data_IF_375341511335
#
_entry.id   IF_375341511335
#
_cell.length_a   1.000
_cell.length_b   1.000
_cell.length_c   1.000
_cell.angle_alpha   90.00
_cell.angle_beta   90.00
_cell.angle_gamma   90.00
#
_symmetry.space_group_name_H-M   'P 1'
#
loop_
_entity.id
_entity.type
_entity.pdbx_description
1 polymer ?
#
# COMPACT_ATOMS: atom_id res chain seq x y z
N UNK A 1 -13.79 21.35 -13.30
CA UNK A 1 -13.46 20.73 -12.83
C UNK A 1 -12.09 20.33 -12.48
N UNK A 2 -11.03 19.99 -11.54
CA UNK A 2 -9.73 20.32 -11.78
C UNK A 2 -9.80 18.48 -11.19
N UNK A 3 -9.02 18.12 -11.49
CA UNK A 3 -8.52 16.37 -11.24
C UNK A 3 -7.88 16.71 -9.61
N UNK A 4 -7.18 17.70 -9.32
CA UNK A 4 -6.96 17.71 -7.95
C UNK A 4 -8.21 17.58 -7.09
N UNK A 5 -9.02 18.69 -7.53
CA UNK A 5 -10.36 19.16 -6.76
C UNK A 5 -11.32 17.80 -6.28
N UNK A 6 -11.26 17.42 -7.67
CA UNK A 6 -11.98 15.32 -7.48
C UNK A 6 -11.05 14.80 -6.44
N UNK A 7 -10.03 14.51 -6.76
CA UNK A 7 -9.13 13.34 -5.22
C UNK A 7 -9.63 14.20 -4.18
N UNK A 8 -9.20 15.35 -3.63
CA UNK A 8 -9.61 16.08 -2.91
C UNK A 8 -10.76 16.17 -2.05
N UNK A 9 -11.72 16.03 -2.83
CA UNK A 9 -13.75 16.01 -2.40
C UNK A 9 -13.93 14.67 -2.06
N UNK A 10 -13.23 13.70 -2.87
CA UNK A 10 -12.80 12.22 -2.68
C UNK A 10 -12.35 12.04 -1.02
N UNK A 11 -11.22 12.27 -1.02
CA UNK A 11 -10.85 12.21 0.12
C UNK A 11 -11.65 12.44 1.62
N UNK A 12 -12.00 14.13 1.47
CA UNK A 12 -12.86 14.53 2.50
C UNK A 12 -14.10 13.86 2.79
N UNK A 13 -15.16 12.96 1.66
CA UNK A 13 -16.24 12.59 1.63
C UNK A 13 -15.60 10.94 2.49
N UNK A 14 -14.51 10.50 2.17
CA UNK A 14 -14.39 9.41 2.79
C UNK A 14 -14.14 9.20 4.45
N UNK A 15 -12.99 10.94 4.38
CA UNK A 15 -12.68 10.93 6.19
C UNK A 15 -14.34 10.94 6.69
N UNK A 16 -14.85 12.26 6.35
CA UNK A 16 -16.31 12.00 7.19
C UNK A 16 -17.07 10.77 7.41
N UNK A 17 -17.23 10.15 6.29
CA UNK A 17 -18.09 8.77 6.32
C UNK A 17 -17.09 8.02 7.05
N UNK A 18 -15.45 7.85 7.32
CA UNK A 18 -15.36 7.29 8.37
C UNK A 18 -15.56 7.75 10.00
N UNK A 19 -15.20 8.93 10.01
CA UNK A 19 -15.68 9.51 11.27
C UNK A 19 -16.98 10.10 12.13
N UNK A 20 -17.89 9.42 10.85
CA UNK A 20 -19.30 9.55 11.32
C UNK A 20 -20.04 8.20 11.62
N UNK A 21 -19.45 7.38 10.48
CA UNK A 21 -20.14 6.03 10.85
C UNK A 21 -19.10 4.54 11.70
N UNK A 22 -17.40 5.10 11.63
CA UNK A 22 -17.15 4.46 12.10
C UNK A 22 -16.43 3.47 10.64
N UNK A 23 -15.47 2.97 11.04
CA UNK A 23 -14.52 2.17 10.13
C UNK A 23 -15.55 0.07 10.33
N UNK A 24 -15.95 0.22 9.05
CA UNK A 24 -16.27 -1.12 8.72
C UNK A 24 -15.54 -1.58 7.46
N UNK A 25 -14.84 -2.28 7.67
CA UNK A 25 -13.80 -2.83 6.57
C UNK A 25 -14.65 -3.84 5.60
N UNK A 26 -15.45 -4.72 6.16
CA UNK A 26 -16.42 -5.27 5.04
C UNK A 26 -17.33 -4.82 4.36
N UNK A 27 -17.90 -3.64 4.45
CA UNK A 27 -19.29 -2.74 4.20
C UNK A 27 -18.73 -1.61 3.87
N UNK A 28 -17.21 -0.95 3.67
CA UNK A 28 -17.08 0.43 3.34
C UNK A 28 -17.14 0.81 1.77
N UNK A 29 -17.86 1.47 1.26
CA UNK A 29 -18.05 1.41 0.06
C UNK A 29 -17.74 1.65 -0.93
N UNK A 30 -16.18 2.60 -0.35
CA UNK A 30 -15.20 3.11 -1.23
C UNK A 30 -14.33 1.29 -1.42
N UNK A 31 -14.25 0.73 -0.94
CA UNK A 31 -13.29 -0.92 -1.07
C UNK A 31 -12.39 -1.31 0.10
N UNK A 32 -11.94 -2.45 0.32
CA UNK A 32 -10.98 -2.59 0.93
C UNK A 32 -9.85 -1.72 0.67
N UNK A 33 -8.77 -2.14 1.66
CA UNK A 33 -7.42 -2.02 1.74
C UNK A 33 -7.24 -3.21 1.01
N UNK A 34 -6.15 -3.32 -0.03
CA UNK A 34 -5.74 -4.09 -0.53
C UNK A 34 -4.59 -4.23 -0.97
N UNK A 35 -3.41 -5.08 -0.92
CA UNK A 35 -1.98 -4.85 -1.10
C UNK A 35 -1.09 -6.09 -1.07
N UNK A 36 0.04 -5.64 -1.10
CA UNK A 36 1.06 -6.67 -1.41
C UNK A 36 1.93 -6.76 0.15
N UNK A 37 1.77 -8.02 0.54
CA UNK A 37 3.07 -8.24 1.59
C UNK A 37 4.43 -8.07 1.31
N UNK A 38 5.54 -7.68 1.70
CA UNK A 38 7.22 -7.75 1.00
C UNK A 38 7.42 -8.09 2.65
N UNK A 39 7.97 -9.42 2.12
CA UNK A 39 8.82 -10.33 3.71
C UNK A 39 10.46 -9.76 3.49
N UNK A 40 10.90 -9.40 4.63
CA UNK A 40 12.57 -9.03 4.62
C UNK A 40 12.93 -10.06 6.11
N UNK A 41 14.66 -10.31 5.85
CA UNK A 41 14.79 -10.77 7.39
C UNK A 41 14.61 -9.88 8.65
N UNK A 42 14.64 -8.90 8.96
CA UNK A 42 14.21 -8.02 9.72
C UNK A 42 13.21 -7.57 9.92
N UNK A 43 12.02 -8.09 9.03
CA UNK A 43 10.48 -7.99 9.21
C UNK A 43 9.67 -7.78 7.92
N UNK A 44 8.55 -6.67 7.84
CA UNK A 44 7.91 -6.80 6.61
C UNK A 44 7.37 -5.51 6.51
N UNK A 45 6.88 -5.41 5.27
CA UNK A 45 5.95 -4.40 4.98
C UNK A 45 5.05 -4.57 4.00
N UNK A 46 3.85 -3.79 4.34
CA UNK A 46 2.48 -3.74 3.68
C UNK A 46 2.42 -2.45 2.69
N UNK A 47 2.23 -2.65 0.97
CA UNK A 47 2.85 -1.85 0.24
C UNK A 47 1.32 -2.07 -0.40
N UNK A 48 0.22 -0.73 -0.44
CA UNK A 48 -1.20 -0.67 -0.15
C UNK A 48 -1.63 -0.17 -2.02
N UNK A 49 -2.03 -1.14 -2.42
CA UNK A 49 -2.31 -0.71 -3.89
C UNK A 49 -4.26 -0.58 -4.25
N UNK A 50 -4.82 -0.65 -3.15
CA UNK A 50 -5.84 0.06 -3.06
C UNK A 50 -6.71 0.56 -2.07
N UNK A 51 -7.40 1.23 -1.64
CA UNK A 51 -7.88 1.79 -0.42
C UNK A 51 -7.18 3.09 -0.24
N UNK A 52 -6.36 3.62 -0.78
CA UNK A 52 -5.76 4.85 -0.33
C UNK A 52 -6.35 6.03 0.47
N UNK A 53 -7.38 6.27 0.38
CA UNK A 53 -8.07 7.40 0.75
C UNK A 53 -8.42 6.73 1.83
N UNK A 54 -9.38 5.80 2.22
CA UNK A 54 -9.75 5.18 2.88
C UNK A 54 -7.84 5.17 4.40
N UNK A 55 -6.91 4.84 4.10
CA UNK A 55 -5.96 4.38 4.61
C UNK A 55 -5.60 6.21 5.76
N UNK A 56 -5.40 6.86 4.64
CA UNK A 56 -5.02 8.16 4.61
C UNK A 56 -6.39 8.62 6.19
N UNK A 57 -7.59 8.72 5.54
CA UNK A 57 -8.74 8.74 6.59
C UNK A 57 -8.52 8.36 7.73
N UNK A 58 -8.09 6.74 8.06
CA UNK A 58 -7.66 6.00 9.05
C UNK A 58 -7.07 6.19 9.85
N UNK A 59 -5.54 6.77 9.93
CA UNK A 59 -4.44 7.39 9.85
C UNK A 59 -4.82 8.48 10.58
N UNK A 60 -5.28 9.91 9.87
CA UNK A 60 -5.87 11.37 10.72
C UNK A 60 -6.60 11.34 11.55
N UNK A 61 -7.58 9.73 11.47
CA UNK A 61 -8.27 9.83 12.72
C UNK A 61 -7.78 8.99 13.76
N UNK A 62 -6.66 8.89 13.66
CA UNK A 62 -6.07 7.85 14.57
C UNK A 62 -6.22 6.28 15.18
N UNK A 63 -6.43 5.47 14.41
CA UNK A 63 -6.68 4.07 13.95
C UNK A 63 -5.50 3.74 13.70
N UNK A 64 -5.14 3.04 14.99
CA UNK A 64 -3.88 2.10 15.46
C UNK A 64 -3.70 0.86 14.60
N UNK A 65 -4.65 0.15 13.84
CA UNK A 65 -4.68 -0.88 12.92
C UNK A 65 -5.70 -0.63 12.00
N UNK A 66 -5.45 -1.51 10.73
CA UNK A 66 -6.80 -1.45 9.65
C UNK A 66 -6.69 -2.80 8.97
N UNK A 67 -7.66 -3.69 9.22
CA UNK A 67 -7.98 -4.83 8.11
C UNK A 67 -7.17 -4.48 6.72
N UNK A 68 -7.10 -5.28 6.27
CA UNK A 68 -5.92 -5.42 4.81
C UNK A 68 -6.33 -6.85 4.50
N UNK A 69 -6.31 -6.74 3.07
CA UNK A 69 -6.81 -8.07 2.34
C UNK A 69 -5.53 -7.81 1.25
N UNK A 70 -5.11 -9.34 0.79
CA UNK A 70 -4.00 -9.87 0.00
C UNK A 70 -3.80 -9.40 -1.75
N UNK A 71 -3.66 -8.62 -2.14
CA UNK A 71 -3.94 -8.07 -3.72
C UNK A 71 -3.91 -9.87 -4.56
N UNK A 72 -5.25 -9.77 -5.21
CA UNK A 72 -5.23 -11.45 -5.97
C UNK A 72 -4.25 -11.05 -7.17
N UNK A 73 -4.07 -9.87 -7.72
CA UNK A 73 -2.98 -9.30 -8.53
C UNK A 73 -1.58 -9.58 -8.51
N UNK A 74 -1.20 -9.90 -7.10
CA UNK A 74 -0.01 -10.42 -6.51
C UNK A 74 -0.29 -12.08 -6.27
N UNK A 75 0.80 -12.99 -5.86
CA UNK A 75 0.48 -13.96 -4.81
C UNK A 75 0.12 -13.27 -3.75
N UNK A 76 0.31 -11.93 -3.41
CA UNK A 76 -0.03 -11.49 -2.27
C UNK A 76 0.88 -10.85 -1.44
N UNK A 77 2.40 -12.09 -1.48
CA UNK A 77 3.48 -11.94 -0.89
C UNK A 77 4.23 -11.61 -1.83
N UNK A 78 6.16 -11.45 -1.39
CA UNK A 78 7.23 -11.33 -2.18
C UNK A 78 8.04 -11.24 -0.67
N UNK A 79 8.75 -12.36 -1.05
CA UNK A 79 9.72 -12.90 0.03
C UNK A 79 11.28 -12.12 -0.79
N UNK A 80 12.55 -11.29 -0.39
CA UNK A 80 13.35 -10.77 -1.08
C UNK A 80 14.03 -11.95 -1.64
N UNK A 81 14.30 -13.08 -1.17
CA UNK A 81 15.30 -14.06 -1.71
C UNK A 81 14.56 -14.73 -2.61
N UNK A 82 12.64 -14.56 -2.92
CA UNK A 82 12.35 -14.68 -4.40
C UNK A 82 12.40 -13.71 -4.94
N UNK A 83 13.02 -12.57 -4.95
CA UNK A 83 12.83 -11.46 -6.31
C UNK A 83 13.28 -12.41 -7.50
N UNK A 84 14.23 -12.44 -7.37
CA UNK A 84 14.68 -13.04 -9.02
C UNK A 84 13.52 -14.29 -9.80
N UNK A 85 12.52 -14.84 -9.12
CA UNK A 85 11.76 -15.86 -9.35
C UNK A 85 10.57 -15.25 -10.20
N UNK A 86 10.07 -14.08 -9.62
CA UNK A 86 9.37 -13.03 -9.81
C UNK A 86 8.78 -13.07 -11.23
N UNK A 87 7.46 -13.16 -11.93
CA UNK A 87 7.38 -13.67 -13.09
C UNK A 87 8.30 -12.62 -14.00
N UNK A 88 7.93 -11.18 -14.05
CA UNK A 88 8.44 -9.99 -14.28
C UNK A 88 9.69 -10.13 -14.53
N UNK A 89 10.47 -10.83 -13.15
CA UNK A 89 12.04 -10.57 -13.31
C UNK A 89 12.27 -12.02 -14.68
N UNK A 90 11.33 -13.13 -14.83
CA UNK A 90 11.78 -14.06 -15.53
C UNK A 90 11.69 -13.71 -16.40
N UNK A 91 10.56 -13.11 -16.85
CA UNK A 91 10.46 -12.36 -18.32
C UNK A 91 11.42 -11.74 -18.93
N UNK A 92 12.54 -10.76 -17.93
CA UNK A 92 13.37 -9.96 -18.50
C UNK A 92 12.42 -8.63 -18.75
N UNK A 93 11.58 -8.22 -18.33
CA UNK A 93 10.91 -6.98 -18.11
C UNK A 93 12.06 -6.54 -17.44
N UNK A 94 12.15 -6.43 -15.87
CA UNK A 94 13.13 -5.72 -15.17
C UNK A 94 14.67 -6.77 -14.88
N UNK A 95 15.80 -6.10 -14.68
CA UNK A 95 16.89 -6.85 -13.87
C UNK A 95 16.41 -6.76 -12.89
N UNK A 96 17.14 -8.31 -12.57
CA UNK A 96 16.87 -8.67 -11.00
C UNK A 96 17.55 -7.48 -9.73
N UNK A 97 18.25 -6.90 -10.23
CA UNK A 97 19.17 -5.74 -9.69
C UNK A 97 17.88 -4.59 -9.44
N UNK A 98 17.28 -4.16 -10.41
CA UNK A 98 16.50 -3.25 -10.21
C UNK A 98 15.03 -3.62 -9.15
N UNK A 99 14.90 -4.72 -9.61
CA UNK A 99 13.56 -5.25 -9.07
C UNK A 99 14.09 -5.41 -7.14
N UNK A 100 15.43 -5.70 -6.63
CA UNK A 100 15.75 -5.47 -5.87
C UNK A 100 16.08 -4.61 -5.36
N UNK A 101 16.41 -3.47 -6.13
CA UNK A 101 16.37 -1.79 -5.52
C UNK A 101 15.14 -1.30 -4.83
N UNK A 102 14.35 -1.74 -5.86
CA UNK A 102 12.67 -1.52 -6.04
C UNK A 102 11.76 -1.67 -4.29
N UNK A 103 12.19 -2.96 -4.27
CA UNK A 103 11.78 -3.95 -3.10
C UNK A 103 12.77 -3.34 -1.65
N UNK A 104 14.11 -3.20 -2.12
CA UNK A 104 14.49 -2.83 -0.72
C UNK A 104 14.47 -0.90 -0.01
N UNK A 105 14.33 -0.25 -1.40
CA UNK A 105 13.64 1.01 -1.42
C UNK A 105 12.36 0.77 -0.23
N UNK A 106 11.62 -0.12 -0.85
CA UNK A 106 9.53 0.30 0.77
C UNK A 106 10.20 0.00 2.29
N UNK A 107 11.59 -0.56 2.57
CA UNK A 107 12.09 -0.39 3.65
C UNK A 107 12.94 0.79 3.87
N UNK A 108 13.26 1.41 2.99
CA UNK A 108 13.56 2.83 3.63
C UNK A 108 12.67 3.70 4.26
N UNK A 109 12.91 4.39 5.44
CA UNK A 109 12.33 5.50 5.80
C UNK A 109 11.82 6.83 5.58
N UNK A 110 11.44 7.49 5.46
CA UNK A 110 10.92 8.79 4.96
C UNK A 110 12.12 9.54 5.65
N UNK A 111 12.41 9.43 6.95
CA UNK A 111 13.76 10.33 7.43
C UNK A 111 15.50 10.09 6.81
N UNK A 112 15.10 8.76 6.30
CA UNK A 112 16.77 8.66 5.09
C UNK A 112 16.08 9.01 4.11
N UNK A 113 15.21 8.97 3.36
CA UNK A 113 14.63 9.66 1.73
C UNK A 113 14.97 11.25 1.67
N UNK A 114 14.67 12.27 3.02
CA UNK A 114 15.33 13.62 2.73
C UNK A 114 17.02 14.23 3.44
N UNK A 115 17.64 13.14 3.31
CA UNK A 115 18.88 13.20 4.71
C UNK A 115 19.92 12.33 3.99
N UNK A 116 20.03 12.46 2.39
CA UNK A 116 21.40 12.06 2.00
C UNK A 116 21.07 12.85 0.24
#
# INVERSE_FOLDING_TARGET
MSHGEAIYRKLVWVYESVRTVGYLPGLYPGGRITGTVLLADDGYRFVADKGLFLLAALAALGYPQASATLSPETEGLIEREKIRDLPFVKAGVYPADTALLLFDHAFTTFKHKIGS
#
